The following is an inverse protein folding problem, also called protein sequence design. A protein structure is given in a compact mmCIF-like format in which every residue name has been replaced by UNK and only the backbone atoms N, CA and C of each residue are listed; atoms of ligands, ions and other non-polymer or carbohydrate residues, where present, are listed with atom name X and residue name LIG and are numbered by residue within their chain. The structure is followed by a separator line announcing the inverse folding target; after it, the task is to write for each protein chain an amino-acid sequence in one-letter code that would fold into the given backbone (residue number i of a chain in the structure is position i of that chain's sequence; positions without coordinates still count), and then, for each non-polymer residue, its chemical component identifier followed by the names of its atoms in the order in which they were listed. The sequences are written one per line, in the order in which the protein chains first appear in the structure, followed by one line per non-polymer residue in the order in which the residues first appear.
data_IF_445014752990
#
_entry.id   IF_445014752990
#
_cell.length_a   1.000
_cell.length_b   1.000
_cell.length_c   1.000
_cell.angle_alpha   90.00
_cell.angle_beta   90.00
_cell.angle_gamma   90.00
#
_symmetry.space_group_name_H-M   'P 1'
#
loop_
_entity.id
_entity.type
_entity.pdbx_description
1 polymer ?
#
# COMPACT_ATOMS: atom_id res chain seq x y z
N UNK A 1 4.93 45.75 -5.15
CA UNK A 1 5.85 45.38 -6.23
C UNK A 1 6.68 44.10 -5.66
N UNK A 2 5.73 43.00 -6.25
CA UNK A 2 5.96 41.89 -5.49
C UNK A 2 7.37 41.45 -6.76
N UNK A 3 8.67 40.96 -6.36
CA UNK A 3 9.88 40.63 -7.02
C UNK A 3 9.70 39.17 -7.22
N UNK A 4 8.47 38.75 -8.19
CA UNK A 4 8.33 37.58 -8.98
C UNK A 4 9.73 37.00 -9.42
N UNK A 5 10.51 36.51 -8.26
CA UNK A 5 11.88 35.58 -8.56
C UNK A 5 11.35 33.83 -8.39
N UNK A 6 12.19 33.61 -10.36
CA UNK A 6 11.75 32.41 -10.62
C UNK A 6 12.03 31.12 -9.42
N UNK A 7 11.68 30.01 -10.01
CA UNK A 7 12.07 28.95 -8.88
C UNK A 7 13.21 28.20 -9.57
N UNK A 8 14.39 29.28 -8.77
CA UNK A 8 16.21 28.41 -9.08
C UNK A 8 15.76 27.11 -8.93
N UNK A 9 15.53 26.50 -7.45
CA UNK A 9 15.83 25.30 -7.00
C UNK A 9 15.05 24.31 -8.28
N UNK A 10 13.66 24.45 -8.30
CA UNK A 10 13.53 23.53 -9.58
C UNK A 10 14.30 23.41 -11.36
N UNK A 11 14.78 24.86 -11.46
CA UNK A 11 15.26 24.85 -12.77
C UNK A 11 16.48 23.91 -12.14
N UNK A 12 17.60 23.87 -11.18
CA UNK A 12 18.84 23.42 -10.84
C UNK A 12 18.68 21.78 -10.99
N UNK A 13 17.28 21.54 -10.66
CA UNK A 13 17.13 20.05 -10.35
C UNK A 13 16.78 19.55 -11.67
N UNK A 14 15.94 20.42 -12.85
CA UNK A 14 15.87 19.84 -14.29
C UNK A 14 17.21 19.97 -15.00
N UNK A 15 18.02 20.35 -14.37
CA UNK A 15 19.27 20.56 -14.74
C UNK A 15 20.55 19.25 -14.59
N UNK A 16 20.23 18.95 -13.40
CA UNK A 16 21.42 17.73 -12.67
C UNK A 16 20.29 16.70 -13.76
N UNK A 17 19.05 16.77 -13.39
CA UNK A 17 18.27 15.34 -14.12
C UNK A 17 18.11 15.43 -15.69
N UNK A 18 19.23 16.26 -16.63
CA UNK A 18 18.93 16.53 -17.28
C UNK A 18 17.95 16.43 -18.54
N UNK A 19 16.46 17.08 -18.43
CA UNK A 19 15.43 16.75 -18.24
C UNK A 19 15.31 18.40 -19.08
N UNK A 20 14.53 18.11 -20.19
CA UNK A 20 13.83 19.35 -21.36
C UNK A 20 12.80 19.29 -20.82
N UNK A 21 12.31 20.79 -20.95
CA UNK A 21 10.71 21.06 -20.31
C UNK A 21 9.27 19.82 -20.64
N UNK A 22 9.73 19.64 -22.23
CA UNK A 22 9.03 18.53 -22.67
C UNK A 22 8.71 17.51 -22.02
N UNK A 23 10.31 16.98 -21.70
CA UNK A 23 10.45 15.44 -21.16
C UNK A 23 9.60 15.50 -19.79
N UNK A 24 10.05 16.54 -19.13
CA UNK A 24 9.28 17.20 -17.57
C UNK A 24 7.92 16.77 -17.76
N UNK A 25 7.51 17.52 -18.87
CA UNK A 25 6.05 17.76 -18.55
C UNK A 25 5.45 15.88 -19.31
N UNK A 26 6.06 15.43 -20.13
CA UNK A 26 5.38 13.99 -20.35
C UNK A 26 5.77 13.00 -18.90
N UNK A 27 7.09 13.35 -18.45
CA UNK A 27 7.35 12.51 -16.91
C UNK A 27 6.23 12.66 -16.02
N UNK A 28 6.09 13.93 -15.86
CA UNK A 28 4.86 14.77 -14.54
C UNK A 28 3.45 14.05 -14.87
N UNK A 29 2.99 13.99 -15.97
CA UNK A 29 1.79 13.34 -16.90
C UNK A 29 1.63 12.08 -16.65
N UNK A 30 3.01 11.43 -17.01
CA UNK A 30 3.03 9.68 -16.83
C UNK A 30 3.23 9.21 -15.40
N UNK A 31 3.77 9.97 -14.26
CA UNK A 31 3.66 9.98 -12.93
C UNK A 31 2.09 10.35 -12.06
N UNK A 32 1.68 11.18 -12.95
CA UNK A 32 -0.23 11.87 -12.79
C UNK A 32 -1.06 10.25 -12.93
N UNK A 33 -0.55 9.89 -14.37
CA UNK A 33 -1.21 8.77 -14.47
C UNK A 33 -1.51 7.31 -14.18
N UNK A 34 -0.27 6.79 -12.99
CA UNK A 34 -0.01 5.80 -12.23
C UNK A 34 -0.65 6.40 -11.39
N UNK A 35 -0.36 7.17 -10.77
CA UNK A 35 -1.32 7.98 -9.35
C UNK A 35 -2.73 7.66 -9.60
N UNK A 36 -3.61 7.54 -10.72
CA UNK A 36 -5.00 7.45 -11.62
C UNK A 36 -5.22 8.77 -11.69
N UNK A 37 -4.60 9.95 -12.01
CA UNK A 37 -4.91 11.36 -11.63
C UNK A 37 -4.37 11.81 -13.39
N UNK A 38 -5.68 12.38 -14.12
CA UNK A 38 -5.44 13.09 -15.07
C UNK A 38 -4.87 14.48 -14.79
N UNK A 39 -3.74 14.42 -15.39
CA UNK A 39 -2.87 15.37 -15.52
C UNK A 39 -2.46 15.52 -16.76
N UNK A 40 -2.74 17.09 -17.60
CA UNK A 40 -2.09 17.74 -18.68
C UNK A 40 -1.30 18.62 -18.90
N UNK A 41 -0.26 18.04 -18.21
CA UNK A 41 0.95 19.24 -17.90
C UNK A 41 1.53 19.16 -19.43
N UNK A 42 1.94 20.74 -19.93
CA UNK A 42 2.62 20.82 -21.34
C UNK A 42 3.97 21.16 -20.68
N UNK A 43 4.76 22.17 -21.48
CA UNK A 43 6.20 22.74 -22.15
C UNK A 43 5.84 24.04 -21.63
N UNK A 44 4.35 24.57 -21.72
CA UNK A 44 4.27 26.28 -21.02
C UNK A 44 3.92 25.55 -19.66
N UNK A 45 3.54 24.57 -18.86
CA UNK A 45 3.04 24.44 -17.55
C UNK A 45 4.83 24.14 -16.52
N UNK A 46 5.47 23.86 -17.11
CA UNK A 46 6.85 23.72 -16.87
C UNK A 46 7.60 24.95 -16.65
N UNK A 47 7.28 25.86 -17.67
CA UNK A 47 7.81 27.61 -17.69
C UNK A 47 7.04 28.00 -17.16
N UNK A 48 5.88 27.99 -16.59
CA UNK A 48 5.01 28.81 -15.34
C UNK A 48 5.63 28.23 -14.20
N UNK A 49 5.89 27.38 -14.14
CA UNK A 49 6.56 26.56 -12.74
C UNK A 49 7.91 27.19 -12.34
N UNK A 50 8.64 27.06 -13.21
CA UNK A 50 10.11 28.00 -13.18
C UNK A 50 10.07 29.43 -13.46
N UNK A 51 8.97 29.90 -13.43
CA UNK A 51 8.39 31.19 -13.59
C UNK A 51 8.27 31.63 -12.10
N UNK A 52 7.63 30.62 -11.11
CA UNK A 52 6.89 30.97 -9.89
C UNK A 52 6.23 30.24 -9.35
N UNK A 53 4.83 30.02 -10.52
CA UNK A 53 3.67 29.97 -10.26
C UNK A 53 3.71 28.58 -9.80
N UNK A 54 3.21 28.34 -8.27
CA UNK A 54 2.41 26.86 -7.18
C UNK A 54 1.88 26.02 -8.25
N UNK A 55 2.21 24.81 -8.63
CA UNK A 55 1.31 24.10 -9.29
C UNK A 55 0.39 23.73 -7.56
N UNK A 56 -0.35 22.75 -8.46
CA UNK A 56 -1.77 22.08 -7.54
C UNK A 56 -0.57 21.40 -6.50
N UNK A 57 -0.98 21.09 -5.47
CA UNK A 57 -0.26 20.13 -4.27
C UNK A 57 0.00 18.63 -4.90
N UNK A 58 -0.78 17.94 -5.67
CA UNK A 58 -0.74 16.44 -6.24
C UNK A 58 0.01 16.81 -7.49
N UNK A 59 0.16 18.07 -8.05
CA UNK A 59 1.44 18.52 -9.26
C UNK A 59 2.62 18.65 -8.70
N UNK A 60 2.81 19.02 -7.38
CA UNK A 60 4.05 19.12 -6.61
C UNK A 60 4.77 17.71 -6.35
N UNK A 61 3.97 16.77 -6.09
CA UNK A 61 4.02 15.81 -5.85
C UNK A 61 4.67 14.91 -6.95
N UNK A 62 4.11 14.43 -7.81
CA UNK A 62 4.50 14.03 -9.46
C UNK A 62 5.41 15.16 -10.39
N UNK A 63 5.97 15.83 -9.68
CA UNK A 63 7.02 16.51 -9.94
C UNK A 63 8.33 16.21 -9.67
N UNK A 64 7.98 16.09 -8.13
CA UNK A 64 9.35 15.63 -7.30
C UNK A 64 9.48 13.93 -7.46
N UNK A 65 8.59 13.37 -7.98
CA UNK A 65 8.62 12.48 -8.09
C UNK A 65 9.22 11.72 -9.71
N UNK A 66 8.91 12.83 -10.54
CA UNK A 66 9.05 12.52 -11.83
C UNK A 66 10.68 12.92 -12.17
N UNK A 67 11.19 13.98 -11.25
CA UNK A 67 12.72 14.01 -11.21
C UNK A 67 13.35 13.21 -10.74
N UNK A 68 13.08 12.46 -9.53
CA UNK A 68 13.27 11.29 -8.69
C UNK A 68 13.74 10.51 -8.99
N UNK A 69 12.46 9.95 -9.54
CA UNK A 69 13.09 8.96 -10.64
C UNK A 69 14.26 9.02 -12.32
N UNK A 70 14.80 10.22 -12.51
CA UNK A 70 15.72 10.62 -13.19
C UNK A 70 16.74 10.70 -12.78
N UNK A 71 17.40 11.39 -11.46
CA UNK A 71 18.06 11.72 -10.82
C UNK A 71 18.74 10.57 -10.20
N UNK A 72 17.84 9.47 -9.60
CA UNK A 72 18.21 8.00 -8.98
C UNK A 72 18.48 8.11 -7.44
N UNK A 73 17.54 9.77 -6.93
CA UNK A 73 18.11 9.54 -5.26
C UNK A 73 16.24 10.13 -5.04
N UNK A 74 15.54 10.20 -3.47
CA UNK A 74 14.96 10.97 -3.25
C UNK A 74 14.45 12.82 -3.71
N UNK A 75 14.03 13.25 -3.95
CA UNK A 75 13.42 14.71 -4.17
C UNK A 75 12.20 15.00 -3.17
N UNK A 76 12.26 15.54 -2.39
CA UNK A 76 11.10 16.07 -1.25
C UNK A 76 10.71 17.79 -2.43
N UNK A 77 9.38 17.58 -2.07
CA UNK A 77 8.90 19.17 -2.58
C UNK A 77 9.21 20.06 -2.15
N UNK A 78 10.41 19.94 -1.00
CA UNK A 78 11.00 21.11 -0.36
C UNK A 78 12.47 21.19 -0.74
N UNK A 79 12.38 20.29 -1.72
CA UNK A 79 13.94 20.71 -2.43
C UNK A 79 13.62 20.82 -3.76
N UNK A 80 12.35 21.15 -4.18
CA UNK A 80 11.32 21.85 -5.37
C UNK A 80 11.47 23.22 -5.36
N UNK A 81 11.56 24.08 -3.88
CA UNK A 81 11.29 24.57 -3.74
C UNK A 81 10.21 25.38 -3.19
N UNK A 82 9.30 24.22 -2.85
CA UNK A 82 7.65 24.37 -2.87
C UNK A 82 7.10 24.16 -0.99
N UNK A 83 8.19 23.93 -0.95
CA UNK A 83 7.73 23.27 1.04
C UNK A 83 7.66 22.12 1.56
N UNK A 84 7.38 22.11 2.28
CA UNK A 84 6.67 20.71 2.87
C UNK A 84 5.04 20.46 2.28
N UNK A 85 4.70 19.42 1.93
CA UNK A 85 3.08 18.79 1.58
C UNK A 85 2.63 17.84 1.86
N UNK A 86 3.15 17.31 3.59
CA UNK A 86 3.06 16.20 4.03
C UNK A 86 3.48 14.98 3.43
N UNK A 87 4.43 14.48 4.02
CA UNK A 87 4.75 13.14 3.29
C UNK A 87 4.18 12.09 4.22
N UNK A 88 4.25 10.80 3.75
CA UNK A 88 3.64 9.75 4.42
C UNK A 88 4.90 9.13 4.88
N UNK A 89 5.06 9.56 6.60
CA UNK A 89 6.49 9.06 7.30
C UNK A 89 5.67 7.22 7.58
N UNK A 90 6.73 6.23 7.15
CA UNK A 90 6.52 4.62 7.85
C UNK A 90 6.98 4.61 9.63
N UNK A 91 7.89 5.85 9.83
CA UNK A 91 8.16 5.59 11.21
C UNK A 91 7.38 6.51 11.82
N UNK A 92 5.75 6.91 12.00
CA UNK A 92 5.27 7.41 12.83
C UNK A 92 3.46 6.93 12.71
N UNK A 93 2.87 6.10 13.19
CA UNK A 93 2.16 6.16 13.11
C UNK A 93 0.59 7.42 12.92
N UNK A 94 -0.10 7.47 12.16
CA UNK A 94 -1.27 8.52 11.80
C UNK A 94 -2.26 8.64 12.88
N UNK A 95 -2.65 10.07 13.60
CA UNK A 95 -3.05 10.07 14.73
C UNK A 95 -4.40 9.31 14.79
N UNK A 96 -5.24 8.85 13.26
CA UNK A 96 -6.10 8.43 13.41
C UNK A 96 -6.44 7.54 12.05
N UNK A 97 -5.64 6.38 11.90
CA UNK A 97 -5.45 5.86 10.50
C UNK A 97 -6.73 5.05 10.21
N UNK A 98 -7.43 4.64 11.07
CA UNK A 98 -9.01 3.55 10.81
C UNK A 98 -9.95 5.06 10.15
N UNK A 99 -10.00 6.16 10.81
CA UNK A 99 -11.23 7.41 9.96
C UNK A 99 -10.04 7.42 8.77
N UNK A 100 -9.12 7.56 8.74
CA UNK A 100 -8.29 7.70 7.57
C UNK A 100 -8.23 6.72 6.45
N UNK A 101 -8.14 5.75 6.84
CA UNK A 101 -8.90 4.36 5.70
C UNK A 101 -10.06 4.43 5.36
N UNK A 102 -11.18 4.52 6.41
CA UNK A 102 -12.60 4.89 6.06
C UNK A 102 -12.84 5.77 5.09
N UNK A 103 -11.95 6.88 5.07
CA UNK A 103 -12.26 8.68 4.51
C UNK A 103 -11.12 7.93 3.07
N UNK A 104 -10.59 7.49 2.67
CA UNK A 104 -10.14 7.04 1.38
C UNK A 104 -10.98 6.18 1.26
N UNK A 105 -11.72 5.12 1.61
CA UNK A 105 -12.20 3.90 0.51
C UNK A 105 -13.81 4.48 0.53
N UNK A 106 -13.96 5.85 0.83
CA UNK A 106 -15.66 6.22 0.66
C UNK A 106 -15.09 6.84 -0.43
N UNK A 107 -13.88 7.97 -0.78
CA UNK A 107 -13.75 8.42 -1.48
C UNK A 107 -13.12 7.73 -2.83
N UNK A 108 -12.60 6.77 -2.90
CA UNK A 108 -12.37 5.50 -4.05
C UNK A 108 -13.87 5.21 -4.41
N UNK A 109 -14.88 4.96 -3.87
CA UNK A 109 -16.26 4.52 -3.75
C UNK A 109 -16.79 5.20 -5.33
N UNK A 110 -16.63 7.17 -4.37
CA UNK A 110 -17.52 7.97 -4.86
C UNK A 110 -17.08 8.07 -5.91
N UNK A 111 -16.14 8.21 -6.53
CA UNK A 111 -15.74 7.88 -8.13
C UNK A 111 -16.68 8.04 -9.26
N UNK A 112 -17.51 7.18 -9.01
CA UNK A 112 -18.80 6.59 -9.69
C UNK A 112 -20.12 6.41 -8.83
N UNK A 113 -20.95 7.20 -8.40
CA UNK A 113 -22.83 6.58 -8.01
C UNK A 113 -22.58 6.91 -6.70
N UNK A 114 -23.20 7.69 -6.54
CA UNK A 114 -24.05 7.75 -5.30
C UNK A 114 -25.05 7.34 -5.01
N UNK A 115 -25.50 6.02 -5.15
CA UNK A 115 -27.15 5.12 -4.29
C UNK A 115 -26.82 4.47 -3.65
N UNK A 116 -27.71 4.76 -2.84
CA UNK A 116 -29.12 3.73 -1.58
C UNK A 116 -27.70 4.18 -0.42
N UNK A 117 -27.79 4.95 0.69
CA UNK A 117 -27.46 4.50 1.79
C UNK A 117 -27.93 2.72 2.91
N UNK A 118 -27.80 1.80 2.26
CA UNK A 118 -27.65 0.55 3.13
C UNK A 118 -26.90 0.12 2.58
N UNK A 119 -25.54 -0.07 3.35
CA UNK A 119 -24.48 -0.37 3.25
C UNK A 119 -24.28 -2.27 3.03
N UNK A 120 -23.58 -2.21 1.48
CA UNK A 120 -23.55 -3.84 0.80
C UNK A 120 -23.05 -4.74 2.11
N UNK A 121 -22.84 -5.06 3.00
CA UNK A 121 -22.38 -6.07 3.78
C UNK A 121 -21.66 -7.50 2.79
N UNK A 122 -20.27 -8.01 2.78
CA UNK A 122 -20.13 -9.13 2.15
C UNK A 122 -19.98 -9.77 3.33
N UNK A 123 -19.58 -9.58 4.32
CA UNK A 123 -19.31 -10.50 5.10
C UNK A 123 -20.67 -10.69 5.99
N UNK A 124 -21.69 -10.44 5.74
CA UNK A 124 -23.27 -11.32 6.12
C UNK A 124 -23.55 -12.35 5.07
N UNK A 125 -23.35 -12.06 3.63
CA UNK A 125 -23.86 -12.93 2.85
C UNK A 125 -22.95 -14.41 2.92
N UNK A 126 -21.57 -14.55 3.47
CA UNK A 126 -21.15 -15.54 4.02
C UNK A 126 -21.66 -16.19 5.42
N UNK A 127 -22.60 -15.68 6.17
CA UNK A 127 -23.19 -16.52 7.23
C UNK A 127 -24.75 -17.14 6.85
N UNK A 128 -24.48 -18.59 7.88
CA UNK A 128 -26.19 -18.59 7.25
C UNK A 128 -27.40 -17.65 8.03
N UNK A 129 -28.59 -17.67 7.88
CA UNK A 129 -29.68 -16.77 8.71
C UNK A 129 -30.14 -16.48 9.55
N UNK A 130 -29.75 -17.30 10.55
CA UNK A 130 -30.00 -17.09 11.95
C UNK A 130 -28.82 -16.62 12.56
N UNK A 131 -27.34 -16.57 11.72
CA UNK A 131 -26.31 -15.60 12.42
C UNK A 131 -25.84 -14.06 11.99
N UNK A 132 -26.67 -14.52 10.34
CA UNK A 132 -27.00 -13.26 10.14
C UNK A 132 -27.86 -12.00 10.91
N UNK A 133 -28.65 -12.05 11.77
CA UNK A 133 -29.23 -11.28 12.41
C UNK A 133 -28.48 -10.89 13.48
N UNK A 134 -28.13 -12.12 14.09
CA UNK A 134 -26.85 -11.70 15.81
C UNK A 134 -25.41 -10.42 14.65
N UNK A 135 -24.91 -11.08 13.49
CA UNK A 135 -24.26 -10.20 12.89
C UNK A 135 -24.82 -8.62 12.87
N UNK A 136 -25.60 -8.61 12.18
CA UNK A 136 -26.41 -7.17 12.18
C UNK A 136 -26.87 -5.94 13.46
N UNK A 137 -27.23 -7.04 14.25
CA UNK A 137 -26.97 -6.38 15.88
C UNK A 137 -25.60 -6.15 16.29
N UNK A 138 -25.05 -7.30 16.14
CA UNK A 138 -23.47 -6.62 16.42
C UNK A 138 -22.48 -5.79 15.92
N UNK A 139 -23.28 -5.71 14.88
CA UNK A 139 -22.87 -4.53 13.60
C UNK A 139 -23.60 -3.27 14.04
N UNK A 140 -24.22 -2.87 14.37
CA UNK A 140 -24.81 -1.84 14.86
C UNK A 140 -24.60 -1.66 16.27
N UNK A 141 -24.41 -2.35 16.94
CA UNK A 141 -23.82 -2.40 18.50
C UNK A 141 -22.31 -1.44 18.36
N UNK A 142 -21.61 -2.33 17.29
CA UNK A 142 -20.41 -1.74 16.87
C UNK A 142 -20.45 -0.22 16.71
N UNK A 143 -21.11 0.13 15.35
CA UNK A 143 -21.20 1.48 14.92
C UNK A 143 -22.00 2.38 16.12
N UNK A 144 -22.84 1.91 16.70
CA UNK A 144 -22.86 2.43 18.53
C UNK A 144 -21.95 2.27 19.71
N UNK A 145 -20.77 2.11 19.51
CA UNK A 145 -19.70 2.31 20.37
C UNK A 145 -20.13 0.89 21.52
N UNK A 146 -20.14 -0.33 21.35
CA UNK A 146 -20.31 -1.29 21.83
C UNK A 146 -19.31 -2.34 21.64
N UNK A 147 -18.91 -3.51 22.09
CA UNK A 147 -17.93 -4.19 22.47
C UNK A 147 -17.59 -5.49 21.39
N UNK A 148 -16.56 -5.57 20.65
CA UNK A 148 -16.05 -6.46 19.45
C UNK A 148 -15.92 -7.83 20.47
N UNK A 149 -15.71 -8.82 19.51
CA UNK A 149 -15.55 -10.63 20.35
C UNK A 149 -15.29 -11.14 19.02
N UNK A 150 -14.58 -12.53 19.25
CA UNK A 150 -13.88 -13.47 18.44
C UNK A 150 -14.45 -13.83 17.53
N UNK A 151 -16.03 -13.71 17.71
CA UNK A 151 -16.79 -14.12 16.49
C UNK A 151 -16.78 -13.46 15.22
N UNK A 152 -16.59 -11.89 15.68
CA UNK A 152 -16.70 -11.10 14.43
C UNK A 152 -15.01 -10.97 14.00
N UNK A 153 -13.94 -11.10 14.47
CA UNK A 153 -12.77 -11.94 13.86
C UNK A 153 -12.87 -12.72 13.32
N UNK A 154 -13.38 -14.20 13.18
CA UNK A 154 -13.67 -15.55 12.72
C UNK A 154 -14.20 -15.09 11.56
N UNK A 155 -15.31 -14.40 11.67
CA UNK A 155 -16.22 -13.73 10.18
C UNK A 155 -15.31 -13.21 9.35
N UNK A 156 -14.35 -12.34 9.97
CA UNK A 156 -13.44 -11.13 8.88
C UNK A 156 -12.44 -12.40 8.06
N UNK A 157 -12.21 -13.38 9.05
CA UNK A 157 -11.29 -14.50 8.44
C UNK A 157 -11.65 -15.22 7.17
N UNK A 158 -13.06 -15.65 6.98
CA UNK A 158 -13.90 -16.41 6.44
C UNK A 158 -14.24 -15.31 5.16
N UNK A 159 -14.44 -14.33 5.39
CA UNK A 159 -13.85 -13.13 4.03
C UNK A 159 -12.73 -12.89 3.45
N UNK A 160 -12.38 -12.94 4.48
CA UNK A 160 -10.52 -13.16 3.77
C UNK A 160 -10.20 -14.18 2.59
N UNK A 161 -10.72 -15.74 3.20
CA UNK A 161 -10.68 -16.58 2.22
C UNK A 161 -11.27 -16.64 1.32
N UNK A 162 -12.51 -15.52 1.01
CA UNK A 162 -13.26 -15.69 0.15
C UNK A 162 -12.65 -14.60 -1.26
N UNK A 163 -12.45 -13.51 -0.98
CA UNK A 163 -11.23 -12.81 -1.49
C UNK A 163 -10.08 -13.69 -2.11
N UNK A 164 -9.77 -14.31 -1.07
CA UNK A 164 -8.43 -15.01 -1.74
C UNK A 164 -8.65 -16.24 -2.71
N UNK A 165 -10.05 -16.32 -2.62
CA UNK A 165 -10.61 -17.68 -3.55
C UNK A 165 -10.76 -17.13 -4.58
N UNK A 166 -11.94 -15.64 -4.40
CA UNK A 166 -12.08 -15.57 -6.15
C UNK A 166 -11.38 -15.71 -7.00
N UNK A 167 -9.85 -14.16 -6.17
CA UNK A 167 -8.77 -13.75 -6.87
C UNK A 167 -7.89 -14.85 -7.39
N UNK A 168 -8.06 -16.31 -7.47
CA UNK A 168 -7.18 -17.06 -8.24
C UNK A 168 -8.05 -17.17 -8.98
N UNK A 169 -9.04 -17.23 -9.19
CA UNK A 169 -10.03 -18.10 -10.12
C UNK A 169 -10.82 -16.92 -11.29
N UNK A 170 -11.27 -15.45 -10.73
CA UNK A 170 -11.35 -14.31 -11.41
C UNK A 170 -10.76 -13.29 -11.74
N UNK A 171 -9.27 -13.19 -11.51
CA UNK A 171 -8.60 -11.87 -11.37
C UNK A 171 -8.67 -11.31 -10.36
N UNK A 172 -7.67 -10.38 -9.87
CA UNK A 172 -7.73 -9.62 -9.24
C UNK A 172 -8.18 -7.99 -9.00
N UNK A 173 -8.91 -7.60 -9.98
CA UNK A 173 -9.84 -6.55 -10.03
C UNK A 173 -11.13 -7.33 -9.42
N UNK A 174 -11.38 -8.55 -9.34
CA UNK A 174 -12.72 -8.63 -9.04
C UNK A 174 -13.19 -8.23 -7.47
N UNK A 175 -15.03 -8.35 -7.59
CA UNK A 175 -15.30 -7.65 -5.86
C UNK A 175 -14.60 -6.85 -5.41
N UNK A 176 -13.18 -6.03 -5.80
CA UNK A 176 -13.11 -5.09 -5.29
C UNK A 176 -13.64 -3.77 -4.32
N UNK A 177 -14.57 -3.41 -5.25
CA UNK A 177 -15.94 -2.70 -5.17
C UNK A 177 -16.59 -2.76 -3.68
N UNK A 178 -17.14 -4.13 -3.55
CA UNK A 178 -17.48 -4.97 -2.49
C UNK A 178 -16.62 -5.16 -1.14
N UNK A 179 -15.36 -5.32 -1.85
CA UNK A 179 -13.95 -5.22 -0.30
C UNK A 179 -13.96 -3.69 0.17
N UNK A 180 -13.68 -2.65 -0.32
CA UNK A 180 -13.16 -1.39 -0.30
C UNK A 180 -14.69 -1.11 0.51
N UNK A 181 -15.69 -1.27 0.37
CA UNK A 181 -17.21 -0.95 0.67
C UNK A 181 -16.90 -1.39 2.29
N UNK A 182 -16.60 -3.35 2.07
CA UNK A 182 -16.50 -3.58 3.83
C UNK A 182 -15.61 -3.49 4.73
N UNK A 183 -14.58 -3.05 4.20
CA UNK A 183 -13.61 -2.35 4.82
C UNK A 183 -13.57 -0.67 5.41
N UNK A 184 -14.53 -0.45 4.59
CA UNK A 184 -14.50 1.17 4.81
C UNK A 184 -16.14 1.41 5.98
N UNK A 185 -16.77 0.27 6.21
CA UNK A 185 -18.16 -0.02 6.73
C UNK A 185 -18.05 -0.71 8.15
N UNK A 186 -17.81 -1.95 8.05
CA UNK A 186 -17.81 -3.10 9.05
C UNK A 186 -16.63 -2.90 9.85
N UNK A 187 -15.51 -3.14 8.75
CA UNK A 187 -14.09 -3.61 9.55
C UNK A 187 -13.77 -2.01 10.52
N UNK A 188 -14.38 -0.73 9.36
CA UNK A 188 -13.65 0.80 10.67
C UNK A 188 -14.67 0.32 11.69
N UNK A 189 -15.79 0.34 11.62
CA UNK A 189 -16.16 0.13 12.99
C UNK A 189 -16.02 -0.85 14.01
N UNK A 190 -15.53 -1.74 13.40
CA UNK A 190 -14.97 -3.37 14.74
C UNK A 190 -13.88 -2.80 14.90
N UNK A 191 -12.65 -1.94 14.18
CA UNK A 191 -11.81 -1.36 14.82
C UNK A 191 -11.70 -0.27 15.89
N UNK A 192 -13.00 0.09 15.24
CA UNK A 192 -13.30 1.20 16.95
C UNK A 192 -13.68 0.53 18.51
N UNK A 193 -14.28 -0.40 17.57
CA UNK A 193 -15.06 -0.72 19.09
C UNK A 193 -14.51 -1.13 20.30
N UNK A 194 -14.42 -1.29 21.28
CA UNK A 194 -14.14 -1.95 22.30
C UNK A 194 -14.14 -3.47 22.76
N UNK A 195 -12.73 -3.68 23.17
CA UNK A 195 -12.96 -5.11 23.39
C UNK A 195 -11.47 -5.73 23.77
N UNK A 196 -11.02 -7.25 24.61
CA UNK A 196 -10.17 -7.56 24.64
C UNK A 196 -9.12 -7.03 23.97
N UNK A 197 -7.64 -6.59 24.21
CA UNK A 197 -6.69 -6.67 23.60
C UNK A 197 -6.04 -7.56 22.95
N UNK A 198 -6.25 -8.77 22.55
CA UNK A 198 -6.30 -9.40 22.18
C UNK A 198 -7.36 -10.01 20.48
N UNK A 199 -7.94 -9.53 21.19
CA UNK A 199 -9.33 -9.48 20.06
C UNK A 199 -9.40 -8.15 19.17
N UNK A 200 -8.81 -7.31 19.53
CA UNK A 200 -8.40 -6.14 19.00
C UNK A 200 -7.33 -6.01 17.91
N UNK A 201 -6.32 -6.59 18.36
CA UNK A 201 -4.97 -7.25 17.78
C UNK A 201 -5.57 -7.66 16.63
N UNK A 202 -6.16 -9.37 16.79
CA UNK A 202 -6.56 -9.88 15.93
C UNK A 202 -7.23 -9.15 14.75
N UNK A 203 -8.33 -8.10 14.93
CA UNK A 203 -8.95 -7.61 14.32
C UNK A 203 -8.02 -6.55 13.42
N UNK A 204 -6.92 -5.93 14.07
CA UNK A 204 -6.10 -4.95 13.15
C UNK A 204 -5.55 -5.74 12.01
N UNK A 205 -5.24 -7.15 12.75
CA UNK A 205 -4.61 -8.68 11.74
C UNK A 205 -5.02 -8.37 10.65
N UNK A 206 -6.70 -8.75 10.94
CA UNK A 206 -7.62 -9.11 9.93
C UNK A 206 -7.79 -8.00 8.78
N UNK A 207 -7.83 -6.77 9.06
CA UNK A 207 -8.41 -5.55 8.44
C UNK A 207 -7.30 -5.63 7.68
N UNK A 208 -5.64 -5.70 8.28
CA UNK A 208 -4.54 -5.15 7.84
C UNK A 208 -4.57 -6.34 6.23
N UNK A 209 -4.97 -7.50 6.48
CA UNK A 209 -4.73 -8.46 5.16
C UNK A 209 -6.17 -7.36 4.00
N UNK A 210 -7.16 -7.26 4.13
CA UNK A 210 -8.24 -6.73 3.43
C UNK A 210 -7.49 -5.48 3.00
N UNK A 211 -6.95 -4.41 4.45
CA UNK A 211 -6.48 -2.78 3.63
C UNK A 211 -5.54 -3.86 2.02
N UNK A 212 -4.48 -4.40 2.45
CA UNK A 212 -3.43 -5.14 1.78
C UNK A 212 -4.47 -5.77 0.13
N UNK A 213 -5.23 -6.50 0.47
CA UNK A 213 -6.02 -6.62 -0.88
C UNK A 213 -6.54 -6.05 -1.46
N UNK A 214 -7.43 -4.88 -0.86
CA UNK A 214 -7.47 -3.44 -1.76
C UNK A 214 -6.46 -3.17 -2.18
N UNK A 215 -5.62 -3.22 -1.99
CA UNK A 215 -4.17 -2.29 -2.61
C UNK A 215 -3.84 -3.28 -3.70
N UNK A 216 -3.68 -4.38 -3.45
CA UNK A 216 -3.25 -5.57 -4.68
C UNK A 216 -4.45 -5.50 -5.55
N UNK A 217 -5.99 -5.32 -5.44
CA UNK A 217 -6.81 -5.29 -6.47
C UNK A 217 -7.04 -3.94 -7.22
N UNK A 218 -6.77 -2.61 -6.33
CA UNK A 218 -6.00 -1.78 -6.82
C UNK A 218 -4.94 -1.43 -7.81
N UNK A 219 -3.73 -2.37 -7.52
CA UNK A 219 -2.77 -2.42 -8.47
C UNK A 219 -2.88 -3.07 -9.89
N UNK A 220 -3.70 -4.11 -9.77
CA UNK A 220 -4.20 -5.07 -10.64
C UNK A 220 -5.29 -4.22 -11.72
N UNK A 221 -5.44 -3.05 -11.23
CA UNK A 221 -6.46 -2.58 -12.30
C UNK A 221 -5.49 -0.79 -13.09
N UNK A 222 -3.71 -1.23 -12.31
CA UNK A 222 -3.01 0.05 -12.48
C UNK A 222 -3.30 1.45 -12.00
N UNK A 223 -3.89 1.38 -10.71
CA UNK A 223 -4.29 2.50 -9.74
C UNK A 223 -3.33 2.65 -8.68
N UNK A 224 -2.00 2.73 -9.02
CA UNK A 224 -0.69 2.50 -8.52
C UNK A 224 -0.61 3.27 -7.17
N UNK A 225 -1.05 4.51 -7.31
CA UNK A 225 -1.43 5.82 -6.08
C UNK A 225 -2.75 5.27 -5.26
N UNK A 226 -3.45 4.75 -5.68
CA UNK A 226 -4.06 4.07 -4.42
C UNK A 226 -3.99 2.42 -4.08
N UNK A 227 -3.13 1.96 -4.76
CA UNK A 227 -2.78 0.75 -4.30
C UNK A 227 -1.42 1.19 -2.95
N UNK A 228 -0.80 2.33 -3.31
CA UNK A 228 -0.02 2.38 -2.61
C UNK A 228 -0.34 2.94 -1.43
N UNK A 229 -1.39 3.68 -1.04
CA UNK A 229 -2.48 4.25 0.01
C UNK A 229 -2.85 3.16 0.74
N UNK A 230 -3.69 2.56 0.10
CA UNK A 230 -4.24 0.79 0.73
C UNK A 230 -2.97 -0.08 1.12
N UNK A 231 -1.73 -0.25 0.94
CA UNK A 231 -0.74 -0.63 1.76
C UNK A 231 -0.02 -0.28 2.59
N UNK A 232 -0.32 1.55 2.53
CA UNK A 232 0.07 2.36 3.52
C UNK A 232 -0.65 1.86 5.03
N UNK A 233 -2.02 1.79 4.49
CA UNK A 233 -3.05 2.07 5.54
C UNK A 233 -2.74 0.46 6.00
N UNK A 234 -2.41 -0.94 5.53
CA UNK A 234 -1.76 -1.95 5.94
C UNK A 234 -0.93 -1.99 6.76
N UNK A 235 0.32 -0.95 6.57
CA UNK A 235 1.05 -1.03 7.33
C UNK A 235 0.77 -0.97 8.55
N UNK A 236 0.36 0.49 8.88
CA UNK A 236 -0.60 1.29 10.17
C UNK A 236 -1.18 -0.08 10.49
N UNK A 237 -1.79 -1.00 10.05
CA UNK A 237 -2.71 -1.76 10.87
C UNK A 237 -1.88 -3.08 11.31
N UNK A 238 -0.66 -3.34 10.58
CA UNK A 238 0.63 -4.26 11.27
C UNK A 238 0.71 -3.82 12.16
N UNK A 239 1.38 -2.69 12.01
CA UNK A 239 1.61 -2.08 13.62
C UNK A 239 0.59 -2.12 14.94
N UNK A 240 -0.52 -1.95 14.56
CA UNK A 240 -1.42 -1.92 15.60
C UNK A 240 -2.00 -3.40 16.31
N UNK A 241 -1.69 -4.29 15.40
CA UNK A 241 -2.00 -5.96 15.28
C UNK A 241 -0.66 -6.40 16.24
N UNK A 242 0.15 -5.85 16.60
CA UNK A 242 1.52 -6.32 17.75
C UNK A 242 2.39 -7.25 17.28
N UNK A 243 1.72 -7.90 15.33
CA UNK A 243 2.95 -8.92 14.91
C UNK A 243 3.87 -8.13 13.82
N UNK A 244 5.09 -8.02 13.94
CA UNK A 244 6.06 -7.15 13.33
C UNK A 244 6.02 -7.91 12.43
N UNK A 245 5.83 -9.20 11.72
CA UNK A 245 5.95 -9.92 10.76
C UNK A 245 4.92 -9.73 9.72
N UNK A 246 4.04 -9.10 10.17
CA UNK A 246 3.06 -8.88 8.76
C UNK A 246 3.65 -7.23 8.67
N UNK A 247 3.90 -6.31 9.70
CA UNK A 247 4.51 -4.88 9.18
C UNK A 247 5.51 -5.39 8.00
N UNK A 248 6.76 -6.47 8.21
CA UNK A 248 7.71 -6.50 7.51
C UNK A 248 6.95 -7.21 5.74
N UNK A 249 6.41 -8.26 6.20
CA UNK A 249 5.45 -8.36 4.88
C UNK A 249 5.06 -7.28 4.44
N UNK A 250 3.77 -5.97 4.74
CA UNK A 250 3.46 -5.14 3.88
C UNK A 250 4.51 -4.38 3.23
N UNK A 251 5.82 -3.85 4.08
CA UNK A 251 7.29 -3.58 3.56
C UNK A 251 7.57 -4.36 1.91
N UNK A 252 7.75 -5.16 2.02
CA UNK A 252 8.27 -6.75 0.78
C UNK A 252 7.23 -6.02 0.22
N UNK A 253 5.78 -5.52 -0.02
CA UNK A 253 4.56 -5.91 -0.75
C UNK A 253 4.85 -4.29 -1.40
N UNK A 254 5.38 -3.03 -0.47
CA UNK A 254 5.60 -1.56 -1.07
C UNK A 254 6.83 -2.32 -1.92
N UNK A 255 8.16 -2.78 -1.58
CA UNK A 255 9.36 -2.97 -2.25
C UNK A 255 8.69 -3.68 -3.57
N UNK A 256 7.74 -4.62 -3.55
CA UNK A 256 7.35 -5.07 -4.73
C UNK A 256 7.02 -3.92 -5.74
N UNK A 257 5.82 -3.23 -5.42
CA UNK A 257 5.56 -2.22 -5.77
C UNK A 257 6.35 -0.98 -6.47
N UNK A 258 7.65 -0.48 -5.66
CA UNK A 258 8.75 0.20 -5.61
C UNK A 258 9.71 -0.33 -6.78
N UNK A 259 9.94 -1.96 -7.46
CA UNK A 259 9.88 -2.40 -8.29
C UNK A 259 9.50 -2.14 -9.94
N UNK A 260 8.01 -2.60 -9.69
CA UNK A 260 7.38 -2.05 -10.86
C UNK A 260 7.43 -0.90 -11.21
N UNK A 261 7.46 0.09 -10.52
CA UNK A 261 7.31 1.49 -11.11
C UNK A 261 8.97 2.27 -11.41
N UNK A 262 9.62 1.04 -10.83
CA UNK A 262 11.40 1.98 -11.49
C UNK A 262 11.82 2.98 -9.74
N UNK A 263 11.54 2.31 -8.73
CA UNK A 263 11.80 3.31 -7.66
C UNK A 263 12.83 1.87 -6.82
N UNK A 264 14.13 1.51 -8.27
CA UNK A 264 14.68 0.97 -7.53
C UNK A 264 15.63 1.02 -6.51
N UNK A 265 16.27 2.38 -5.70
CA UNK A 265 16.46 2.75 -4.21
C UNK A 265 15.48 2.54 -3.32
N UNK A 266 14.33 2.84 -3.64
CA UNK A 266 13.16 2.69 -2.62
C UNK A 266 13.22 1.43 -2.23
N UNK A 267 13.20 0.17 -3.25
CA UNK A 267 12.84 -0.79 -3.48
C UNK A 267 13.90 -2.03 -2.44
N UNK A 268 15.02 -1.45 -2.74
CA UNK A 268 15.93 -1.89 -2.08
C UNK A 268 16.27 -1.38 -0.43
N UNK A 269 15.66 -0.19 -0.16
CA UNK A 269 15.71 0.05 1.54
C UNK A 269 14.58 -0.37 2.38
N UNK A 270 13.69 -0.92 1.37
CA UNK A 270 12.62 -1.73 1.90
C UNK A 270 12.21 -3.14 1.81
N UNK A 271 13.32 -3.99 0.85
CA UNK A 271 13.33 -5.51 0.88
C UNK A 271 14.58 -5.90 2.04
N UNK A 272 15.77 -4.25 2.06
CA UNK A 272 16.61 -4.45 3.40
C UNK A 272 16.01 -4.73 4.92
N UNK A 273 15.08 -3.71 4.58
CA UNK A 273 14.69 -3.45 6.19
C UNK A 273 13.04 -4.59 6.66
N UNK A 274 12.90 -5.16 5.44
CA UNK A 274 11.28 -6.27 6.16
C UNK A 274 12.08 -7.82 5.93
N UNK A 275 13.58 -7.95 4.86
CA UNK A 275 14.29 -9.00 5.07
C UNK A 275 14.97 -8.88 6.72
N UNK A 276 15.22 -7.83 7.34
CA UNK A 276 15.92 -7.85 8.50
C UNK A 276 14.87 -8.10 9.52
N UNK A 277 13.79 -7.70 9.42
CA UNK A 277 12.75 -7.83 10.49
C UNK A 277 11.88 -9.39 10.89
N UNK A 278 12.00 -9.93 9.36
CA UNK A 278 11.49 -11.07 9.53
C UNK A 278 12.52 -12.70 9.59
N UNK A 279 14.11 -12.27 9.88
CA UNK A 279 14.77 -13.12 9.89
C UNK A 279 15.20 -13.54 11.24
N UNK A 280 14.23 -15.06 11.26
CA UNK A 280 14.67 -15.81 12.83
C UNK A 280 13.62 -15.48 13.22
N UNK A 281 12.08 -15.19 12.55
CA UNK A 281 10.74 -14.69 13.09
C UNK A 281 9.76 -15.30 12.69
N UNK A 282 9.86 -16.10 11.32
CA UNK A 282 8.99 -16.73 11.04
C UNK A 282 9.14 -18.33 9.89
N UNK A 283 8.58 -19.02 9.68
CA UNK A 283 9.40 -20.65 8.69
C UNK A 283 10.16 -19.84 7.80
N UNK A 284 10.68 -21.09 7.36
CA UNK A 284 12.04 -21.04 6.71
C UNK A 284 11.85 -20.39 4.59
N UNK A 285 10.80 -21.35 4.55
CA UNK A 285 9.93 -20.40 3.58
C UNK A 285 9.52 -19.73 3.26
N UNK A 286 8.91 -18.75 4.60
CA UNK A 286 8.51 -17.39 4.54
C UNK A 286 9.78 -16.66 4.55
N UNK A 287 10.72 -16.58 5.31
CA UNK A 287 11.64 -16.04 5.04
C UNK A 287 13.28 -15.97 3.67
N UNK A 288 12.85 -17.01 3.05
CA UNK A 288 13.09 -17.59 2.09
C UNK A 288 12.68 -16.54 0.76
N UNK A 289 11.44 -16.06 0.59
CA UNK A 289 10.37 -14.84 0.31
C UNK A 289 11.04 -13.57 0.37
N UNK A 290 11.24 -13.56 1.44
CA UNK A 290 12.01 -12.05 1.39
C UNK A 290 13.23 -11.89 1.23
N UNK A 291 14.30 -12.75 1.05
CA UNK A 291 15.43 -12.90 0.97
C UNK A 291 15.53 -12.88 -0.48
N UNK A 292 14.53 -13.63 -1.17
CA UNK A 292 14.44 -13.53 -2.83
C UNK A 292 14.13 -11.85 -3.17
N UNK A 293 13.29 -11.40 -2.58
CA UNK A 293 12.66 -10.38 -2.84
C UNK A 293 14.05 -9.14 -2.80
N UNK A 294 14.81 -9.33 -1.43
CA UNK A 294 16.37 -8.67 -1.61
C UNK A 294 17.23 -9.09 -2.51
N UNK A 295 17.15 -10.11 -3.05
CA UNK A 295 18.11 -10.68 -4.18
C UNK A 295 17.49 -9.56 -5.62
N UNK A 296 16.45 -9.97 -5.83
CA UNK A 296 15.86 -8.74 -6.95
C UNK A 296 15.98 -7.41 -6.56
N UNK A 297 16.58 -6.92 -5.65
CA UNK A 297 16.42 -5.35 -5.68
C UNK A 297 17.61 -5.01 -5.78
N UNK A 298 18.85 -6.08 -5.10
CA UNK A 298 20.35 -6.05 -5.92
C UNK A 298 20.30 -6.08 -7.18
N UNK A 299 19.57 -6.76 -7.83
CA UNK A 299 19.83 -7.13 -9.08
C UNK A 299 19.46 -6.00 -10.08
N UNK A 300 18.11 -5.30 -9.81
CA UNK A 300 17.91 -3.92 -10.31
C UNK A 300 18.84 -3.18 -9.89
N UNK A 301 19.70 -2.53 -9.03
CA UNK A 301 20.40 -1.65 -8.96
C UNK A 301 21.67 -2.11 -9.71
N UNK A 302 21.93 -2.92 -10.51
CA UNK A 302 22.95 -3.58 -10.83
C UNK A 302 24.06 -4.52 -10.36
N UNK A 303 24.02 -4.67 -8.74
CA UNK A 303 24.80 -5.25 -8.15
C UNK A 303 24.93 -6.62 -8.17
N UNK A 304 25.31 -7.01 -9.12
CA UNK A 304 25.57 -8.11 -9.79
C UNK A 304 25.99 -9.65 -8.64
N UNK A 305 26.58 -9.33 -7.81
CA UNK A 305 27.71 -10.23 -6.82
C UNK A 305 26.56 -9.85 -5.76
N UNK A 306 25.90 -9.11 -5.29
CA UNK A 306 24.91 -9.21 -4.04
C UNK A 306 23.71 -10.14 -4.36
N UNK A 307 23.38 -9.76 -5.58
CA UNK A 307 22.15 -10.44 -6.34
C UNK A 307 22.60 -11.83 -6.14
N UNK A 308 23.55 -12.39 -6.32
CA UNK A 308 23.79 -13.96 -6.57
C UNK A 308 23.92 -14.74 -4.98
N UNK A 309 24.89 -14.05 -4.33
CA UNK A 309 24.79 -14.03 -2.91
C UNK A 309 24.10 -14.37 -2.33
N UNK A 310 22.58 -13.10 -2.07
CA UNK A 310 21.31 -13.04 -1.74
C UNK A 310 20.44 -14.32 -2.04
N UNK A 311 20.62 -14.62 -3.61
CA UNK A 311 20.04 -15.60 -4.29
C UNK A 311 20.16 -17.00 -3.05
N UNK A 312 22.00 -17.45 -3.22
CA UNK A 312 22.29 -18.36 -2.41
C UNK A 312 21.91 -18.41 -0.78
N UNK A 313 21.87 -17.61 -0.60
CA UNK A 313 20.94 -17.49 0.77
C UNK A 313 19.78 -17.73 1.18
N UNK A 314 19.09 -17.35 -0.02
CA UNK A 314 17.05 -17.53 0.13
C UNK A 314 16.94 -19.18 -0.33
N UNK A 315 17.86 -19.82 -0.71
CA UNK A 315 18.29 -21.13 -1.69
C UNK A 315 18.24 -22.20 -0.28
N UNK A 316 19.24 -21.93 0.39
CA UNK A 316 19.80 -22.14 1.98
C UNK A 316 19.04 -22.42 2.83
N UNK A 317 18.05 -21.26 2.56
CA UNK A 317 17.24 -20.97 3.86
C UNK A 317 16.03 -21.86 3.24
N UNK A 318 15.48 -21.72 2.14
CA UNK A 318 14.57 -22.73 1.45
C UNK A 318 14.59 -24.12 1.67
N UNK A 319 15.67 -24.79 1.15
CA UNK A 319 16.48 -26.06 1.39
C UNK A 319 16.20 -26.87 3.09
N UNK A 320 15.46 -26.10 4.09
CA UNK A 320 15.28 -26.03 5.23
C UNK A 320 13.88 -26.30 6.03
N UNK A 321 13.04 -25.88 5.43
CA UNK A 321 12.06 -25.88 5.17
C UNK A 321 11.48 -27.31 4.92
N UNK A 322 10.52 -27.39 5.55
CA UNK A 322 9.39 -28.91 6.29
C UNK A 322 7.70 -28.65 5.51
N UNK A 323 7.51 -29.88 5.28
CA UNK A 323 6.21 -29.77 4.96
C UNK A 323 5.44 -29.58 6.22
N UNK A 324 5.72 -29.62 7.70
CA UNK A 324 5.22 -29.47 8.23
C UNK A 324 5.07 -28.03 9.23
N UNK A 325 5.66 -27.08 8.57
CA UNK A 325 6.36 -25.73 8.86
C UNK A 325 4.79 -24.67 9.28
N UNK A 326 4.05 -24.16 10.08
CA UNK A 326 3.53 -23.57 10.61
C UNK A 326 3.54 -22.67 9.69
N UNK A 327 2.99 -22.14 8.65
CA UNK A 327 3.34 -20.78 7.80
C UNK A 327 1.96 -19.70 8.83
N UNK A 328 2.26 -18.34 8.53
CA UNK A 328 1.21 -17.75 9.29
C UNK A 328 0.59 -17.57 7.89
N UNK A 329 -0.91 -17.22 8.08
CA UNK A 329 -1.74 -17.14 7.84
C UNK A 329 -2.17 -16.19 6.34
N UNK A 330 -1.45 -15.15 6.86
CA UNK A 330 -1.16 -13.69 5.87
C UNK A 330 -0.37 -13.84 4.82
N UNK A 331 0.72 -14.91 5.19
CA UNK A 331 1.87 -15.06 4.39
C UNK A 331 1.15 -15.76 2.80
N UNK A 332 0.05 -16.52 3.23
CA UNK A 332 -0.94 -17.41 2.02
C UNK A 332 -1.40 -16.56 0.69
N UNK A 333 -0.98 -15.20 0.77
CA UNK A 333 -1.35 -13.97 0.08
C UNK A 333 -0.19 -13.89 -1.07
N UNK A 334 -0.79 -15.52 -2.11
CA UNK A 334 -0.17 -15.78 -3.53
C UNK A 334 1.42 -15.49 -3.92
N UNK A 335 2.15 -16.75 -3.91
CA UNK A 335 3.23 -17.56 -5.31
C UNK A 335 2.94 -16.60 -6.07
N UNK A 336 2.81 -15.91 -6.70
CA UNK A 336 2.60 -15.66 -8.35
C UNK A 336 3.83 -14.69 -8.43
N UNK A 337 4.71 -13.74 -7.51
CA UNK A 337 5.72 -13.45 -7.80
C UNK A 337 6.87 -14.68 -7.87
N UNK A 338 6.12 -15.66 -7.69
CA UNK A 338 7.08 -16.66 -7.59
C UNK A 338 7.13 -17.78 -8.86
N UNK A 339 7.38 -17.11 -10.20
CA UNK A 339 7.28 -17.98 -11.30
C UNK A 339 8.89 -17.22 -12.03
N UNK A 340 9.98 -18.19 -11.10
CA UNK A 340 11.38 -17.70 -11.59
C UNK A 340 11.89 -17.54 -13.03
#
# INVERSE_FOLDING_TARGET
MEVTGGNERLRDLLKEAGLTHDATARAVNRVAAENGALLRSNKSSITHWLGGTRPQPDTIVFLAEAIARRVGRRIQPADLGYGDIGQYDLTELPADPISALARLGRADMDRREVLTSAAYSLGALLLPIEQLREHSERTDAAITGRSIGQAEVDVVKQVIATFDFADERLGGGFGRRALVEYLTTDIAAYCQANGPQVTREAMYSAAMQLAYLAGWKSHDLMQEGLAQRYYLFAFDLAMMSDDKRQAAYVMRILAHQAFDLGHYANCLDLAETSTRLIRGQADPHTEALFTMTLARAHAMRGEKRQALETINEAEKIHERSSPGDTRPTWVKLRHNYGQF
#
